data_IF_560633384674
#
_entry.id   IF_560633384674
#
_cell.length_a   1.000
_cell.length_b   1.000
_cell.length_c   1.000
_cell.angle_alpha   90.00
_cell.angle_beta   90.00
_cell.angle_gamma   90.00
#
_symmetry.space_group_name_H-M   'P 1'
#
loop_
_entity.id
_entity.type
_entity.pdbx_description
1 polymer ?
#
# COMPACT_ATOMS: atom_id res chain seq x y z
N UNK A 1 39.99 -8.06 -26.53
CA UNK A 1 38.79 -8.17 -26.99
C UNK A 1 38.88 -10.07 -26.78
N UNK A 2 38.26 -11.09 -26.11
CA UNK A 2 38.24 -12.32 -26.52
C UNK A 2 37.72 -12.70 -27.34
N UNK A 3 37.10 -13.12 -28.59
CA UNK A 3 36.38 -13.23 -29.54
C UNK A 3 35.71 -15.18 -28.88
N UNK A 4 34.75 -15.20 -28.10
CA UNK A 4 33.68 -16.19 -27.77
C UNK A 4 33.42 -17.04 -29.08
N UNK A 5 33.70 -18.53 -29.07
CA UNK A 5 32.95 -18.88 -30.47
C UNK A 5 31.24 -19.45 -29.43
N UNK A 6 30.17 -19.83 -30.63
CA UNK A 6 28.95 -19.61 -30.83
C UNK A 6 28.64 -20.96 -29.73
N UNK A 7 30.16 -22.08 -29.94
CA UNK A 7 29.59 -22.85 -28.58
C UNK A 7 29.66 -22.10 -27.00
N UNK A 8 30.57 -21.63 -26.37
CA UNK A 8 30.98 -20.73 -25.58
C UNK A 8 29.56 -19.73 -25.35
N UNK A 9 28.91 -19.04 -26.40
CA UNK A 9 27.75 -18.54 -25.98
C UNK A 9 26.82 -19.82 -25.65
N UNK A 10 26.83 -20.59 -26.10
CA UNK A 10 25.52 -21.91 -25.66
C UNK A 10 25.62 -21.99 -24.54
N UNK A 11 27.18 -22.26 -23.87
CA UNK A 11 27.03 -22.08 -22.21
C UNK A 11 26.84 -21.08 -21.52
N UNK A 12 26.67 -19.90 -21.60
CA UNK A 12 26.19 -18.67 -21.21
C UNK A 12 25.55 -18.93 -21.20
N UNK A 13 24.32 -19.70 -20.43
CA UNK A 13 23.16 -19.66 -20.19
C UNK A 13 23.32 -18.29 -19.16
N UNK A 14 22.75 -16.88 -19.87
CA UNK A 14 22.22 -15.82 -18.95
C UNK A 14 21.15 -16.35 -18.14
N UNK A 15 21.84 -16.23 -16.44
CA UNK A 15 20.45 -16.85 -15.37
C UNK A 15 19.48 -15.74 -15.75
N UNK A 16 18.80 -15.49 -16.33
CA UNK A 16 17.83 -14.63 -16.72
C UNK A 16 16.94 -14.94 -15.16
N UNK A 17 17.60 -14.13 -14.35
CA UNK A 17 16.91 -13.16 -13.33
C UNK A 17 15.46 -13.06 -13.76
N UNK A 18 14.60 -14.36 -12.68
CA UNK A 18 13.61 -14.28 -13.08
C UNK A 18 12.11 -13.27 -13.74
N UNK A 19 12.14 -13.08 -14.71
CA UNK A 19 11.41 -12.32 -15.80
C UNK A 19 10.05 -11.87 -14.59
N UNK A 20 10.11 -10.56 -13.77
CA UNK A 20 9.70 -9.85 -13.13
C UNK A 20 7.73 -10.23 -13.02
N UNK A 21 7.85 -11.59 -12.50
CA UNK A 21 6.32 -11.89 -12.44
C UNK A 21 5.78 -10.47 -11.64
N UNK A 22 4.83 -10.06 -12.71
CA UNK A 22 4.37 -9.34 -12.05
C UNK A 22 3.41 -9.69 -11.60
N UNK A 23 3.23 -9.83 -10.25
CA UNK A 23 1.68 -10.25 -9.07
C UNK A 23 1.00 -10.34 -9.25
N UNK A 24 0.12 -11.18 -10.06
CA UNK A 24 -0.89 -10.90 -10.73
C UNK A 24 -1.54 -12.42 -11.54
N UNK A 25 -0.68 -13.22 -11.33
CA UNK A 25 -1.08 -14.81 -11.86
C UNK A 25 -1.31 -15.37 -10.89
N UNK A 26 -1.12 -15.38 -9.64
CA UNK A 26 -0.71 -16.77 -8.46
C UNK A 26 -1.58 -16.11 -7.32
N UNK A 27 -2.41 -15.47 -6.98
CA UNK A 27 -3.49 -15.17 -6.03
C UNK A 27 -2.71 -13.93 -5.28
N UNK A 28 -2.43 -12.94 -5.96
CA UNK A 28 -2.01 -11.45 -5.33
C UNK A 28 -2.89 -9.91 -5.73
N UNK A 29 -3.74 -10.46 -4.65
CA UNK A 29 -4.77 -8.98 -5.07
C UNK A 29 -4.10 -8.35 -3.98
N UNK A 30 -3.50 -7.28 -4.00
CA UNK A 30 -3.48 -6.41 -2.72
C UNK A 30 -4.46 -5.21 -2.41
N UNK A 31 -5.52 -5.57 -2.31
CA UNK A 31 -6.60 -4.47 -1.97
C UNK A 31 -6.63 -3.97 -0.64
N UNK A 32 -6.10 -2.66 -0.42
CA UNK A 32 -6.14 -2.32 1.16
C UNK A 32 -7.53 -1.55 1.17
N UNK A 33 -8.53 -2.10 1.43
CA UNK A 33 -9.89 -1.07 1.48
C UNK A 33 -10.01 -0.55 2.55
N UNK A 34 -10.07 0.72 2.76
CA UNK A 34 -10.24 1.76 4.33
C UNK A 34 -11.02 2.15 4.31
N UNK A 35 -12.17 1.65 5.67
CA UNK A 35 -13.07 2.74 5.86
C UNK A 35 -13.16 3.56 7.17
N UNK A 36 -13.13 4.70 6.86
CA UNK A 36 -12.63 5.29 8.39
C UNK A 36 -13.74 6.24 8.35
N UNK A 37 -14.98 6.31 9.80
CA UNK A 37 -16.03 7.59 9.84
C UNK A 37 -15.51 7.66 11.16
N UNK A 38 -16.09 9.17 11.42
CA UNK A 38 -15.56 9.87 12.49
C UNK A 38 -16.92 10.55 12.84
N UNK A 39 -17.77 10.51 14.01
CA UNK A 39 -18.81 11.86 14.37
C UNK A 39 -18.26 11.88 15.66
N UNK A 40 -18.78 13.59 15.76
CA UNK A 40 -18.46 14.32 16.78
C UNK A 40 -19.69 15.39 17.08
N UNK A 41 -20.39 14.82 18.54
CA UNK A 41 -21.45 15.93 18.62
C UNK A 41 -21.19 16.57 20.18
N UNK A 42 -21.60 17.94 20.66
CA UNK A 42 -21.46 18.77 21.30
C UNK A 42 -23.17 19.39 21.42
N UNK A 43 -23.24 19.35 22.38
CA UNK A 43 -25.21 18.78 22.76
C UNK A 43 -24.75 20.23 24.10
N UNK A 44 -25.85 21.56 24.15
CA UNK A 44 -25.76 22.22 25.54
C UNK A 44 -27.76 22.27 26.04
N UNK A 45 -27.85 21.48 26.04
CA UNK A 45 -29.35 20.64 26.19
C UNK A 45 -29.87 21.41 28.01
N UNK A 46 -30.51 22.75 27.74
CA UNK A 46 -31.01 23.75 28.91
C UNK A 46 -30.15 24.44 29.79
N UNK A 47 -29.06 24.64 29.25
CA UNK A 47 -28.04 24.91 30.10
C UNK A 47 -27.78 26.91 29.35
N UNK A 48 -27.01 27.49 30.63
CA UNK A 48 -27.29 29.42 30.98
C UNK A 48 -25.45 29.45 30.75
N UNK A 49 -24.81 29.75 29.48
CA UNK A 49 -22.87 30.38 30.12
C UNK A 49 -23.05 29.09 30.17
N UNK A 50 -23.20 28.28 29.94
CA UNK A 50 -21.96 26.61 29.08
C UNK A 50 -21.57 27.08 27.54
N UNK A 51 -20.22 26.24 27.35
CA UNK A 51 -19.58 25.74 26.35
C UNK A 51 -19.74 24.76 25.98
N UNK A 52 -20.12 24.06 24.80
CA UNK A 52 -19.73 22.62 24.54
C UNK A 52 -19.04 22.59 23.21
N UNK A 53 -17.87 21.93 23.35
CA UNK A 53 -17.01 21.42 22.35
C UNK A 53 -17.05 20.36 22.60
N UNK A 54 -16.52 19.99 21.19
CA UNK A 54 -16.74 18.62 20.37
C UNK A 54 -15.91 18.45 19.26
N UNK A 55 -14.62 17.77 19.19
CA UNK A 55 -13.91 17.68 17.95
C UNK A 55 -13.73 16.01 17.43
N UNK A 56 -14.06 15.83 16.42
CA UNK A 56 -13.86 13.69 15.84
C UNK A 56 -12.14 14.42 14.89
N UNK A 57 -11.63 13.89 15.74
CA UNK A 57 -9.94 14.25 15.29
C UNK A 57 -9.88 12.39 14.62
N UNK A 58 -8.93 12.39 13.30
CA UNK A 58 -9.08 11.11 12.85
C UNK A 58 -7.64 11.24 12.09
N UNK A 59 -6.72 10.42 12.30
CA UNK A 59 -5.65 10.22 11.31
C UNK A 59 -5.18 8.61 10.86
N UNK A 60 -5.51 8.29 9.72
CA UNK A 60 -5.38 7.31 8.97
C UNK A 60 -3.76 7.15 8.04
N UNK A 61 -3.21 6.27 8.40
CA UNK A 61 -2.43 6.22 7.86
C UNK A 61 -2.00 4.33 6.84
N UNK A 62 -1.81 4.38 5.78
CA UNK A 62 -1.22 3.06 5.05
C UNK A 62 -0.14 2.90 4.40
N UNK A 63 0.67 2.07 4.83
CA UNK A 63 1.80 1.55 3.85
C UNK A 63 1.88 0.04 3.62
N UNK A 64 1.97 0.06 2.28
CA UNK A 64 1.90 -1.27 1.43
C UNK A 64 3.67 -1.21 0.76
N UNK A 65 4.58 -2.48 0.80
CA UNK A 65 5.58 -3.28 0.87
C UNK A 65 5.27 -3.90 -0.77
#
# INVERSE_FOLDING_TARGET
MKELSIQDLAGQQAELLPTRETLYIDGSFDLAGVMAHNASLAVNAGSLFSNAYSAALQNVHIGQH
#
